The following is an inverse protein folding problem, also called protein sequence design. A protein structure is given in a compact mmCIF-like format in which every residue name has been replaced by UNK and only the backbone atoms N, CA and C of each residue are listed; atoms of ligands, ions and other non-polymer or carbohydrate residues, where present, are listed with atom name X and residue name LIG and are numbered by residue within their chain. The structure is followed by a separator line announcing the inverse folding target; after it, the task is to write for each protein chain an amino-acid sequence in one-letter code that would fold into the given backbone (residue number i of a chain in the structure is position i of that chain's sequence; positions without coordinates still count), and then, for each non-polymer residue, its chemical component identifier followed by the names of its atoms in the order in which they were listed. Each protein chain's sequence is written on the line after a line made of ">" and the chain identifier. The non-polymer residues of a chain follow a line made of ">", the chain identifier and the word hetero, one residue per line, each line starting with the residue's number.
data_IF_570074667594
#
_entry.id   IF_570074667594
#
_cell.length_a   1.000
_cell.length_b   1.000
_cell.length_c   1.000
_cell.angle_alpha   90.00
_cell.angle_beta   90.00
_cell.angle_gamma   90.00
#
_symmetry.space_group_name_H-M   'P 1'
#
loop_
_entity.id
_entity.type
_entity.pdbx_description
1 polymer ?
#
# COMPACT_ATOMS: atom_id res chain seq x y z
N UNK A 1 -1.24 30.68 46.39
CA UNK A 1 -1.57 30.89 45.07
C UNK A 1 -0.57 30.34 44.05
N UNK A 2 -0.53 29.33 43.73
CA UNK A 2 0.65 28.38 42.97
C UNK A 2 0.33 28.81 41.52
N UNK A 3 1.51 29.93 40.99
CA UNK A 3 0.93 29.57 39.43
C UNK A 3 1.65 28.22 39.32
N UNK A 4 0.62 28.16 38.04
CA UNK A 4 0.93 26.84 37.43
C UNK A 4 1.96 27.54 36.28
N UNK A 5 3.02 27.12 35.97
CA UNK A 5 4.17 27.67 35.11
C UNK A 5 3.49 26.87 33.41
N UNK A 6 2.92 28.02 32.69
CA UNK A 6 2.57 27.26 30.98
C UNK A 6 3.70 27.06 30.70
N UNK A 7 3.84 25.95 30.13
CA UNK A 7 5.05 25.24 29.35
C UNK A 7 4.87 25.33 28.13
N UNK A 8 5.63 26.38 27.64
CA UNK A 8 5.49 27.21 26.34
C UNK A 8 6.14 25.72 25.58
N UNK A 9 4.92 25.47 24.69
CA UNK A 9 5.15 24.26 23.44
C UNK A 9 6.28 24.99 22.95
N UNK A 10 8.22 24.53 22.81
CA UNK A 10 8.48 24.55 22.15
C UNK A 10 8.51 24.16 20.66
N UNK A 11 9.02 25.02 19.51
CA UNK A 11 8.37 24.61 18.08
C UNK A 11 9.61 23.39 17.59
N UNK A 12 8.92 22.23 16.81
CA UNK A 12 9.71 21.37 16.47
C UNK A 12 11.19 21.49 16.32
N UNK A 13 11.66 22.56 15.54
CA UNK A 13 12.92 22.72 14.83
C UNK A 13 13.72 23.15 16.12
N UNK A 14 13.27 24.28 16.67
CA UNK A 14 13.93 24.53 18.22
C UNK A 14 14.26 23.13 18.85
N UNK A 15 13.28 22.41 19.24
CA UNK A 15 13.18 21.06 19.89
C UNK A 15 14.61 20.24 19.57
N UNK A 16 14.95 20.10 17.93
CA UNK A 16 15.47 19.35 17.36
C UNK A 16 16.75 20.25 17.76
N UNK A 17 16.90 21.53 17.37
CA UNK A 17 18.26 22.87 17.64
C UNK A 17 18.44 22.40 18.91
N UNK A 18 18.10 22.46 20.05
CA UNK A 18 18.55 22.18 21.01
C UNK A 18 19.03 20.54 21.28
N UNK A 19 18.29 19.74 20.63
CA UNK A 19 18.80 18.48 21.18
C UNK A 19 20.80 18.33 20.29
N UNK A 20 20.71 19.05 19.61
CA UNK A 20 21.69 18.97 18.62
C UNK A 20 22.91 20.40 19.19
N UNK A 21 22.51 21.14 20.06
CA UNK A 21 23.19 21.94 20.58
C UNK A 21 23.56 23.18 19.52
N UNK A 22 22.32 23.24 18.44
CA UNK A 22 22.83 23.81 17.10
C UNK A 22 21.64 24.98 17.06
N UNK A 23 22.16 26.49 16.49
CA UNK A 23 20.99 27.60 16.30
C UNK A 23 19.44 27.28 15.28
N UNK A 24 18.77 27.07 16.05
CA UNK A 24 17.69 26.65 15.51
C UNK A 24 17.16 27.45 13.96
N UNK A 25 17.47 28.55 13.19
CA UNK A 25 17.80 28.71 12.06
C UNK A 25 18.13 28.07 10.46
N UNK A 26 19.68 28.15 11.40
CA UNK A 26 20.71 26.87 11.35
C UNK A 26 20.62 25.27 10.92
N UNK A 27 19.83 24.95 11.71
CA UNK A 27 19.19 23.62 11.66
C UNK A 27 18.64 23.17 10.62
N UNK A 28 17.74 24.19 10.04
CA UNK A 28 16.53 23.63 9.07
C UNK A 28 17.29 23.71 7.72
N UNK A 29 18.23 24.90 7.54
CA UNK A 29 18.84 24.69 6.08
C UNK A 29 19.74 23.77 6.39
N UNK A 30 20.80 23.72 7.41
CA UNK A 30 21.63 22.58 7.20
C UNK A 30 21.57 21.07 6.72
N UNK A 31 19.65 20.76 7.32
CA UNK A 31 19.13 19.48 6.95
C UNK A 31 18.71 19.09 5.35
N UNK A 32 18.34 20.52 5.10
CA UNK A 32 18.27 20.67 3.91
C UNK A 32 19.46 20.41 2.95
N UNK A 33 20.26 20.75 3.14
CA UNK A 33 21.81 21.38 2.27
C UNK A 33 22.46 19.91 2.40
N UNK A 34 22.22 18.75 3.51
CA UNK A 34 23.19 17.58 3.64
C UNK A 34 22.15 16.44 3.79
N UNK A 35 21.66 16.24 5.03
CA UNK A 35 20.15 14.91 5.35
C UNK A 35 18.97 14.87 4.37
N UNK A 36 19.10 15.58 3.58
CA UNK A 36 17.85 15.56 2.73
C UNK A 36 17.63 16.25 1.77
N UNK A 37 18.52 16.53 1.48
CA UNK A 37 19.07 16.64 -0.12
C UNK A 37 18.75 15.93 -1.23
N UNK A 38 17.82 15.80 -1.84
CA UNK A 38 17.36 15.43 -2.91
C UNK A 38 18.01 14.89 -4.23
N UNK A 39 17.56 13.77 -5.20
CA UNK A 39 19.02 13.58 -6.02
C UNK A 39 18.96 14.33 -6.83
N UNK A 40 17.91 15.00 -7.29
CA UNK A 40 18.43 16.20 -8.38
C UNK A 40 19.03 17.55 -7.98
N UNK A 41 19.32 17.83 -6.45
CA UNK A 41 20.23 18.63 -6.23
C UNK A 41 19.23 19.58 -5.51
N UNK A 42 18.00 19.78 -5.34
CA UNK A 42 16.71 20.67 -5.32
C UNK A 42 16.79 20.23 -3.68
N UNK A 43 16.41 21.39 -2.97
CA UNK A 43 15.75 21.84 -1.63
C UNK A 43 14.43 20.86 -1.14
N UNK A 44 14.07 20.28 0.14
CA UNK A 44 12.98 20.06 0.40
C UNK A 44 12.02 21.34 0.81
N UNK A 45 10.37 21.24 0.67
CA UNK A 45 9.73 22.13 0.84
C UNK A 45 9.96 22.22 2.19
N UNK A 46 9.40 23.54 3.16
CA UNK A 46 9.17 23.26 4.64
C UNK A 46 7.95 22.35 5.13
N UNK A 47 7.16 22.13 4.32
CA UNK A 47 6.38 20.88 4.53
C UNK A 47 6.58 19.96 4.63
N UNK A 48 7.07 19.52 3.73
CA UNK A 48 7.94 18.16 3.54
C UNK A 48 9.09 17.63 4.45
N UNK A 49 9.84 18.86 4.83
CA UNK A 49 11.04 18.69 5.97
C UNK A 49 10.57 18.78 7.48
N UNK A 50 9.08 19.79 7.63
CA UNK A 50 8.28 19.43 8.83
C UNK A 50 7.81 17.52 9.10
N UNK A 51 6.89 16.90 7.84
CA UNK A 51 6.94 15.71 7.87
C UNK A 51 7.90 15.00 8.06
N UNK A 52 8.77 15.13 7.46
CA UNK A 52 10.47 14.10 8.12
C UNK A 52 10.55 14.44 9.27
N UNK A 53 10.60 15.24 9.95
CA UNK A 53 11.08 16.06 11.26
C UNK A 53 10.15 15.20 11.97
N UNK A 54 8.76 15.22 11.82
CA UNK A 54 8.01 14.67 12.68
C UNK A 54 8.41 13.51 13.16
N UNK A 55 8.52 12.86 12.33
CA UNK A 55 8.29 11.17 12.16
C UNK A 55 10.06 10.99 12.70
N UNK A 56 10.77 11.79 12.23
CA UNK A 56 12.15 11.59 13.22
C UNK A 56 12.03 11.73 14.26
N UNK A 57 11.36 12.95 15.15
CA UNK A 57 11.19 12.88 16.54
C UNK A 57 10.22 11.58 17.33
N UNK A 58 9.14 11.35 16.64
CA UNK A 58 8.29 10.08 17.18
C UNK A 58 9.44 9.15 17.45
N UNK A 59 10.35 8.84 16.46
CA UNK A 59 10.93 7.49 16.38
C UNK A 59 12.58 7.60 17.39
N UNK A 60 13.00 9.11 17.62
CA UNK A 60 13.75 9.49 18.08
C UNK A 60 15.35 9.03 17.16
N UNK A 61 15.05 8.87 16.05
CA UNK A 61 15.66 8.92 14.59
C UNK A 61 16.80 10.18 14.37
N UNK A 62 17.96 10.12 14.03
CA UNK A 62 18.69 11.16 13.73
C UNK A 62 18.99 11.03 12.11
N UNK A 63 18.59 11.78 11.56
CA UNK A 63 18.89 12.36 10.41
C UNK A 63 20.62 12.51 9.76
N UNK A 64 21.12 13.33 10.56
CA UNK A 64 22.64 13.38 10.54
C UNK A 64 23.56 12.18 10.29
N UNK A 65 23.21 11.13 10.84
CA UNK A 65 23.58 9.88 10.78
C UNK A 65 22.83 9.00 9.78
N UNK A 66 22.24 9.34 9.48
CA UNK A 66 21.48 8.33 8.30
C UNK A 66 20.82 7.55 8.48
N UNK A 67 20.19 7.76 10.04
CA UNK A 67 19.62 6.74 10.57
C UNK A 67 17.63 6.77 9.42
N UNK A 68 17.57 8.64 8.91
CA UNK A 68 16.14 8.60 8.83
C UNK A 68 16.29 9.44 7.12
N UNK A 69 16.26 9.49 6.06
CA UNK A 69 16.60 10.20 4.72
C UNK A 69 15.37 10.04 4.09
N UNK A 70 15.09 11.34 3.45
CA UNK A 70 14.07 12.01 2.59
C UNK A 70 13.74 10.93 0.96
N UNK A 71 13.44 10.10 0.71
CA UNK A 71 13.11 8.88 -0.94
C UNK A 71 12.23 9.99 -1.29
N UNK A 72 12.21 10.74 -2.94
CA UNK A 72 11.38 11.52 -3.20
C UNK A 72 10.21 10.78 -3.78
N UNK A 73 9.27 11.26 -3.78
CA UNK A 73 7.78 10.64 -4.35
C UNK A 73 7.58 11.23 -5.88
N UNK A 74 7.23 10.38 -6.59
CA UNK A 74 6.87 10.98 -8.35
C UNK A 74 5.70 12.31 -7.93
N UNK A 75 4.98 11.89 -7.05
CA UNK A 75 3.92 13.46 -6.97
C UNK A 75 4.72 14.46 -6.31
N UNK A 76 5.84 14.91 -6.54
CA UNK A 76 6.87 15.63 -5.72
C UNK A 76 6.79 15.88 -4.52
N UNK A 77 6.13 14.37 -3.68
CA UNK A 77 6.34 14.02 -2.45
C UNK A 77 7.41 13.63 -1.54
N UNK A 78 7.61 13.45 -0.13
CA UNK A 78 8.63 12.37 0.54
C UNK A 78 8.31 11.65 1.07
N UNK A 79 9.00 10.49 0.84
CA UNK A 79 8.62 9.55 1.79
C UNK A 79 9.73 8.60 2.92
N UNK A 80 9.87 9.17 4.15
CA UNK A 80 10.74 9.03 5.10
C UNK A 80 11.38 7.95 5.15
N UNK A 81 12.37 7.27 5.09
CA UNK A 81 13.06 5.52 5.09
C UNK A 81 14.13 5.86 5.73
N UNK A 82 13.88 4.60 6.62
CA UNK A 82 14.74 4.41 7.64
C UNK A 82 15.73 3.44 7.10
N UNK A 83 17.04 3.44 7.88
CA UNK A 83 17.83 2.48 7.46
C UNK A 83 18.13 1.74 8.37
N UNK A 84 18.75 0.99 8.07
CA UNK A 84 19.35 -0.50 8.98
C UNK A 84 19.42 -0.01 10.43
N UNK A 85 20.04 0.45 10.39
CA UNK A 85 20.78 1.13 11.54
C UNK A 85 19.89 2.76 12.59
N UNK A 86 18.94 3.10 11.77
CA UNK A 86 17.49 3.39 12.33
C UNK A 86 16.52 2.59 12.89
N UNK A 87 16.04 1.54 11.89
CA UNK A 87 15.72 0.28 12.74
C UNK A 87 16.02 -0.56 13.70
N UNK A 88 17.63 -0.73 14.21
CA UNK A 88 17.94 -0.93 15.07
C UNK A 88 17.98 0.00 16.12
N UNK A 89 18.08 1.06 16.00
CA UNK A 89 18.17 1.51 17.58
C UNK A 89 16.35 2.01 17.57
N UNK A 90 15.61 2.03 16.98
CA UNK A 90 13.99 2.09 17.58
C UNK A 90 13.99 0.38 18.21
N UNK A 91 14.21 -0.08 17.99
CA UNK A 91 14.37 -1.54 18.10
C UNK A 91 15.09 -1.36 19.68
N UNK A 92 16.38 -1.61 19.87
CA UNK A 92 17.09 -1.39 20.97
C UNK A 92 16.28 -0.48 21.77
N UNK A 93 16.08 0.88 21.55
CA UNK A 93 15.45 1.57 22.40
C UNK A 93 13.96 1.28 22.78
N UNK A 94 13.42 0.10 22.58
CA UNK A 94 12.14 0.24 22.80
C UNK A 94 11.91 -0.34 24.47
N UNK A 95 11.52 0.38 24.95
CA UNK A 95 10.96 -0.35 26.63
C UNK A 95 11.04 -1.65 26.69
N UNK A 96 10.25 -2.26 25.69
CA UNK A 96 9.81 -3.64 26.17
C UNK A 96 10.14 -4.66 25.07
N UNK A 97 11.31 -4.41 24.48
CA UNK A 97 12.27 -4.96 23.46
C UNK A 97 13.06 -6.23 24.06
N UNK A 98 13.17 -7.13 24.31
CA UNK A 98 13.68 -8.46 25.31
C UNK A 98 14.37 -9.32 24.38
N UNK A 99 15.05 -9.37 23.31
CA UNK A 99 16.20 -9.83 22.66
C UNK A 99 15.46 -10.14 21.22
N UNK A 100 16.42 -10.46 20.52
CA UNK A 100 15.65 -11.40 19.33
C UNK A 100 16.61 -12.72 18.77
N UNK A 101 15.86 -13.57 18.03
CA UNK A 101 16.38 -14.66 17.51
C UNK A 101 16.48 -14.72 15.86
N UNK A 102 16.99 -15.38 15.40
CA UNK A 102 17.07 -15.52 13.95
C UNK A 102 16.91 -17.33 13.49
N UNK A 103 16.36 -17.71 12.96
CA UNK A 103 16.45 -19.20 12.14
C UNK A 103 16.37 -18.99 10.79
N UNK A 104 16.94 -20.11 10.13
CA UNK A 104 17.09 -20.06 8.79
C UNK A 104 16.68 -21.65 8.27
N UNK A 105 16.52 -21.34 7.14
CA UNK A 105 16.10 -22.39 6.03
C UNK A 105 16.80 -23.81 6.10
N UNK A 106 17.08 -25.01 6.29
CA UNK A 106 18.30 -26.34 6.08
C UNK A 106 18.40 -25.69 4.69
N UNK A 107 17.44 -25.77 3.25
CA UNK A 107 17.91 -25.30 1.82
C UNK A 107 18.34 -24.08 2.06
N UNK A 108 19.19 -23.82 0.90
CA UNK A 108 19.50 -22.94 0.39
C UNK A 108 19.48 -22.66 -1.47
N UNK A 109 19.15 -21.60 -1.56
CA UNK A 109 19.23 -21.80 -3.32
C UNK A 109 19.95 -20.05 -4.10
N UNK A 110 20.10 -19.78 -5.55
CA UNK A 110 20.90 -18.69 -5.28
C UNK A 110 20.12 -18.29 -6.75
N UNK A 111 19.48 -16.53 -6.58
CA UNK A 111 18.20 -15.78 -6.59
C UNK A 111 19.25 -15.56 -8.25
N UNK A 112 18.64 -14.95 -9.28
CA UNK A 112 19.11 -14.33 -10.17
C UNK A 112 20.29 -13.53 -10.11
N UNK A 113 21.42 -13.39 -10.34
CA UNK A 113 22.39 -12.39 -10.38
C UNK A 113 22.61 -11.98 -9.23
N UNK A 114 22.30 -13.17 -8.02
CA UNK A 114 23.89 -13.15 -6.48
C UNK A 114 24.61 -13.81 -6.96
N UNK A 115 25.41 -12.95 -6.13
CA UNK A 115 26.71 -13.78 -5.89
C UNK A 115 26.87 -15.05 -5.43
N UNK A 116 26.24 -15.34 -4.78
CA UNK A 116 26.07 -16.72 -3.34
C UNK A 116 24.70 -16.90 -3.06
N UNK A 117 25.07 -18.15 -2.72
CA UNK A 117 24.07 -19.01 -1.80
C UNK A 117 22.84 -18.35 -0.83
N UNK A 118 21.38 -18.24 -0.46
CA UNK A 118 20.53 -17.87 0.36
C UNK A 118 19.54 -18.54 1.13
N UNK A 119 19.49 -18.38 1.76
CA UNK A 119 18.96 -19.25 2.58
C UNK A 119 16.60 -19.01 1.99
N UNK A 120 16.14 -19.93 1.49
CA UNK A 120 15.55 -20.01 1.33
C UNK A 120 14.17 -19.35 1.91
N UNK A 121 14.20 -18.78 3.13
CA UNK A 121 13.55 -18.10 4.25
C UNK A 121 14.13 -17.43 5.35
N UNK A 122 14.30 -16.65 5.82
CA UNK A 122 14.88 -16.34 7.57
C UNK A 122 13.53 -16.23 8.20
N UNK A 123 13.03 -16.64 9.25
CA UNK A 123 12.57 -15.90 10.48
C UNK A 123 13.21 -15.74 11.87
N UNK A 124 12.56 -14.45 11.79
CA UNK A 124 12.84 -13.53 12.95
C UNK A 124 11.72 -13.80 14.51
N UNK A 125 12.73 -13.96 15.42
CA UNK A 125 11.21 -14.33 16.28
C UNK A 125 12.09 -13.40 17.47
N UNK A 126 11.11 -12.22 17.88
CA UNK A 126 10.96 -11.26 18.82
C UNK A 126 10.29 -11.24 20.12
N UNK A 127 11.31 -11.06 21.00
CA UNK A 127 10.28 -11.33 22.16
C UNK A 127 10.20 -10.22 23.35
N UNK A 128 9.47 -10.11 24.03
CA UNK A 128 8.96 -8.76 24.82
C UNK A 128 8.49 -8.88 25.94
N UNK A 129 9.03 -8.39 26.94
CA UNK A 129 9.17 -8.31 28.55
C UNK A 129 7.59 -8.33 28.64
N UNK A 130 6.56 -7.31 27.85
CA UNK A 130 5.52 -7.94 28.41
C UNK A 130 4.36 -9.11 27.98
N UNK A 131 5.21 -10.22 27.26
CA UNK A 131 4.34 -10.94 27.17
C UNK A 131 4.84 -12.57 26.59
N UNK A 132 4.14 -13.55 27.29
CA UNK A 132 4.81 -14.61 27.24
C UNK A 132 5.14 -15.34 26.08
N UNK A 133 4.42 -14.81 24.56
CA UNK A 133 4.67 -15.81 23.30
C UNK A 133 5.55 -14.39 22.35
N UNK A 134 6.30 -15.25 21.99
CA UNK A 134 7.21 -14.04 20.94
C UNK A 134 6.34 -13.71 19.81
N UNK A 135 6.92 -13.13 18.72
CA UNK A 135 6.21 -12.51 17.79
C UNK A 135 7.20 -13.12 16.81
N UNK A 136 7.00 -13.81 15.97
CA UNK A 136 7.50 -14.24 15.04
C UNK A 136 7.15 -14.56 13.77
N UNK A 137 8.14 -13.79 12.65
CA UNK A 137 7.59 -13.45 11.47
C UNK A 137 9.10 -14.07 10.29
N UNK A 138 8.13 -14.65 9.24
CA UNK A 138 9.11 -15.37 8.32
C UNK A 138 9.09 -14.91 7.46
N UNK A 139 10.23 -14.10 6.19
CA UNK A 139 9.84 -13.97 4.96
C UNK A 139 10.72 -14.58 3.58
N UNK A 140 10.43 -14.80 2.75
CA UNK A 140 11.02 -16.04 2.02
C UNK A 140 11.76 -15.02 0.92
N UNK A 141 13.09 -15.74 0.49
CA UNK A 141 13.95 -14.86 -0.53
C UNK A 141 12.99 -14.33 -1.97
N UNK A 142 12.00 -15.62 -2.41
CA UNK A 142 11.68 -15.35 -3.88
C UNK A 142 10.84 -14.34 -3.56
N UNK A 143 10.09 -13.76 -3.01
CA UNK A 143 9.29 -13.17 -2.63
C UNK A 143 9.79 -11.66 -2.02
N UNK A 144 11.08 -11.63 -1.44
CA UNK A 144 11.28 -10.29 -1.12
C UNK A 144 13.01 -9.66 -2.00
N UNK A 145 13.41 -10.75 -2.62
CA UNK A 145 14.54 -10.69 -3.43
C UNK A 145 14.17 -9.62 -4.65
N UNK A 146 15.41 -8.79 -5.08
CA UNK A 146 15.08 -7.49 -6.17
C UNK A 146 16.57 -8.10 -6.90
N UNK A 147 16.06 -8.45 -7.90
CA UNK A 147 16.68 -8.55 -8.71
C UNK A 147 17.53 -7.60 -9.72
N UNK A 148 19.20 -7.54 -10.05
CA UNK A 148 19.42 -6.66 -11.11
C UNK A 148 18.63 -5.68 -12.03
N UNK A 149 18.69 -4.37 -11.55
CA UNK A 149 17.92 -3.70 -12.38
C UNK A 149 18.72 -3.46 -14.06
N UNK A 150 19.60 -3.28 -14.06
CA UNK A 150 20.12 -4.36 -15.22
C UNK A 150 21.26 -5.05 -15.46
N UNK A 151 21.48 -5.68 -16.51
CA UNK A 151 22.45 -6.94 -16.19
C UNK A 151 23.89 -6.44 -16.60
N UNK A 152 24.60 -6.95 -15.82
CA UNK A 152 26.01 -6.67 -15.21
C UNK A 152 25.98 -5.89 -14.19
N UNK A 153 24.83 -5.00 -13.17
CA UNK A 153 25.04 -3.94 -12.25
C UNK A 153 24.41 -4.62 -11.08
N UNK A 154 25.62 -4.77 -10.49
CA UNK A 154 25.51 -5.86 -9.14
C UNK A 154 24.82 -4.70 -7.79
N UNK A 155 23.87 -4.95 -7.29
CA UNK A 155 22.88 -3.60 -6.29
C UNK A 155 23.30 -4.33 -5.14
N UNK A 156 22.97 -3.89 -3.52
CA UNK A 156 23.23 -4.12 -2.88
C UNK A 156 22.13 -5.96 -2.56
N UNK A 157 21.01 -6.17 -2.93
CA UNK A 157 20.84 -7.62 -3.46
C UNK A 157 21.82 -8.48 -3.95
N UNK A 158 22.24 -8.13 -4.58
CA UNK A 158 23.61 -9.46 -5.57
C UNK A 158 24.59 -9.47 -4.65
N UNK A 159 25.34 -8.27 -3.49
CA UNK A 159 26.20 -8.20 -3.48
C UNK A 159 26.17 -9.21 -1.69
N UNK A 160 25.30 -9.02 -1.00
CA UNK A 160 25.03 -8.92 0.46
C UNK A 160 23.53 -9.81 0.40
N UNK A 161 23.36 -10.73 -0.17
CA UNK A 161 21.50 -11.34 -0.22
C UNK A 161 20.86 -11.85 1.23
N UNK A 162 22.06 -12.57 1.65
CA UNK A 162 21.79 -12.95 2.98
C UNK A 162 21.32 -12.07 4.43
N UNK A 163 22.24 -10.80 4.10
CA UNK A 163 22.08 -10.23 5.20
C UNK A 163 20.98 -9.07 4.69
N UNK A 164 20.25 -8.79 3.37
CA UNK A 164 19.43 -8.23 3.00
C UNK A 164 17.77 -8.97 3.08
N UNK A 165 17.93 -10.28 3.40
CA UNK A 165 17.22 -10.92 3.73
C UNK A 165 16.78 -10.74 5.41
N UNK A 166 17.83 -10.74 6.18
CA UNK A 166 17.91 -10.55 7.71
C UNK A 166 17.25 -9.44 8.02
N UNK A 167 18.03 -8.49 7.49
CA UNK A 167 17.47 -6.95 7.82
C UNK A 167 16.09 -6.94 7.36
N UNK A 168 15.55 -7.56 6.05
CA UNK A 168 13.88 -7.23 5.42
C UNK A 168 13.07 -7.97 7.19
N UNK A 169 13.35 -9.15 7.39
CA UNK A 169 12.39 -10.33 8.01
C UNK A 169 12.92 -9.32 9.52
N UNK A 170 14.02 -8.92 10.01
CA UNK A 170 14.20 -8.07 10.94
C UNK A 170 12.88 -6.81 11.31
N UNK A 171 12.90 -5.97 10.55
CA UNK A 171 12.18 -5.10 9.58
C UNK A 171 10.56 -4.90 10.15
N UNK A 172 10.28 -6.47 9.10
CA UNK A 172 8.77 -6.77 9.58
C UNK A 172 8.74 -7.30 10.60
N UNK A 173 9.21 -8.01 11.24
CA UNK A 173 8.88 -8.67 12.58
C UNK A 173 8.53 -7.65 13.79
N UNK A 174 9.78 -6.60 13.62
CA UNK A 174 9.83 -5.32 14.71
C UNK A 174 8.74 -4.26 14.33
N UNK A 175 8.07 -4.35 13.07
CA UNK A 175 6.57 -3.67 12.82
C UNK A 175 5.77 -3.94 13.49
N UNK A 176 5.13 -5.89 13.38
CA UNK A 176 4.25 -6.80 14.41
C UNK A 176 4.43 -6.40 15.74
N UNK A 177 5.80 -7.27 15.92
CA UNK A 177 6.38 -6.72 17.78
C UNK A 177 5.81 -5.32 18.57
N UNK A 178 6.07 -4.27 17.66
CA UNK A 178 5.96 -3.06 18.00
C UNK A 178 5.03 -1.89 17.86
N UNK A 179 4.22 -2.04 16.58
CA UNK A 179 3.65 -1.37 15.74
C UNK A 179 4.16 -0.24 15.21
N UNK A 180 5.44 -0.17 14.59
CA UNK A 180 5.94 0.65 13.74
C UNK A 180 5.47 1.14 12.68
N UNK A 181 4.71 2.09 12.40
CA UNK A 181 4.35 2.98 11.28
C UNK A 181 4.60 4.16 10.75
N UNK A 182 4.21 4.36 9.55
CA UNK A 182 4.78 5.52 8.33
C UNK A 182 5.91 5.69 8.32
N UNK A 183 6.90 4.90 8.51
CA UNK A 183 8.11 4.72 8.14
C UNK A 183 8.41 3.16 7.18
N UNK A 184 9.58 3.82 6.46
CA UNK A 184 9.74 2.65 5.43
C UNK A 184 11.03 2.01 4.99
N UNK A 185 11.77 0.61 4.62
CA UNK A 185 12.69 0.84 4.13
C UNK A 185 13.03 0.85 2.96
N UNK A 186 14.54 1.03 2.78
CA UNK A 186 14.79 1.61 1.24
C UNK A 186 14.11 0.44 -0.20
N UNK A 187 13.78 -0.56 0.39
CA UNK A 187 13.09 -1.69 -0.62
C UNK A 187 11.77 -0.94 -0.91
N UNK A 188 11.11 -0.67 0.15
CA UNK A 188 9.63 -0.37 0.04
C UNK A 188 9.05 0.94 -0.10
N UNK A 189 10.44 1.88 -0.14
CA UNK A 189 10.13 3.35 -0.95
C UNK A 189 10.00 3.11 -2.44
N UNK A 190 11.07 2.23 -2.63
CA UNK A 190 11.64 1.57 -4.31
C UNK A 190 10.05 1.31 -4.85
N UNK A 191 9.54 0.22 -4.12
CA UNK A 191 8.28 -0.16 -4.53
C UNK A 191 7.30 0.73 -4.34
N UNK A 192 7.18 1.65 -4.21
CA UNK A 192 5.84 3.06 -4.19
C UNK A 192 5.97 3.12 -5.17
N UNK A 193 7.65 3.61 -5.39
CA UNK A 193 8.03 4.58 -6.79
C UNK A 193 7.80 3.80 -8.08
N UNK A 194 7.96 2.72 -7.78
CA UNK A 194 7.55 1.76 -8.83
C UNK A 194 6.16 0.90 -9.58
N UNK A 195 5.79 1.46 -8.03
CA UNK A 195 4.16 0.82 -8.46
C UNK A 195 3.40 2.22 -9.17
N UNK A 196 3.99 3.10 -8.72
CA UNK A 196 3.65 4.75 -9.52
C UNK A 196 3.84 4.73 -11.05
N UNK A 197 5.61 3.85 -11.26
CA UNK A 197 5.53 3.47 -12.87
C UNK A 197 4.41 3.35 -13.51
N UNK A 198 3.85 1.74 -13.18
CA UNK A 198 2.96 0.58 -13.16
C UNK A 198 1.76 1.30 -13.17
N UNK A 199 1.43 2.99 -13.00
CA UNK A 199 0.48 3.23 -12.72
C UNK A 199 -1.20 2.98 -13.36
N UNK A 200 -1.91 1.87 -12.55
CA UNK A 200 -3.03 1.59 -12.94
C UNK A 200 -3.80 2.72 -13.16
N UNK A 201 -4.30 2.82 -14.39
CA UNK A 201 -5.22 3.58 -15.03
C UNK A 201 -5.87 3.91 -13.97
N UNK A 202 -6.14 5.50 -14.16
CA UNK A 202 -6.69 6.59 -13.25
C UNK A 202 -7.82 5.53 -12.46
N UNK A 203 -7.52 5.36 -10.49
CA UNK A 203 -8.09 4.55 -10.10
C UNK A 203 -9.87 4.40 -10.41
N UNK A 204 -10.47 3.36 -11.18
CA UNK A 204 -11.98 3.98 -11.63
C UNK A 204 -12.32 4.32 -10.11
N UNK A 205 -12.81 5.32 -9.95
CA UNK A 205 -14.31 5.97 -9.30
C UNK A 205 -14.86 5.27 -9.55
N UNK A 206 -15.63 4.62 -8.81
CA UNK A 206 -16.69 3.98 -8.84
C UNK A 206 -17.68 5.18 -8.90
N UNK A 207 -17.38 5.68 -10.26
CA UNK A 207 -18.75 6.30 -11.10
C UNK A 207 -19.77 5.53 -10.66
N UNK A 208 -20.97 6.00 -9.61
CA UNK A 208 -22.07 5.26 -10.21
C UNK A 208 -22.61 5.24 -11.53
N UNK A 209 -22.36 4.58 -12.19
CA UNK A 209 -22.60 4.23 -13.52
C UNK A 209 -23.93 3.72 -13.40
N UNK A 210 -25.09 4.94 -13.31
CA UNK A 210 -26.27 4.74 -13.74
C UNK A 210 -26.50 3.45 -14.72
N UNK A 211 -27.34 2.14 -14.55
CA UNK A 211 -27.06 1.02 -15.49
C UNK A 211 -27.71 1.57 -16.72
N UNK A 212 -27.24 1.50 -17.87
CA UNK A 212 -27.44 1.81 -18.88
C UNK A 212 -28.55 1.39 -19.74
N UNK A 213 -29.25 2.75 -19.70
CA UNK A 213 -31.01 2.20 -20.03
C UNK A 213 -30.69 0.79 -21.58
N UNK A 214 -31.70 -0.24 -21.53
CA UNK A 214 -32.01 -1.24 -22.43
C UNK A 214 -32.59 -0.25 -23.37
N UNK A 215 -32.30 -0.38 -24.66
CA UNK A 215 -32.72 0.43 -25.90
C UNK A 215 -33.96 -0.64 -25.64
N UNK A 216 -35.25 0.49 -26.04
CA UNK A 216 -36.82 0.15 -26.51
C UNK A 216 -36.85 -0.84 -27.43
N UNK A 217 -38.08 -2.17 -26.56
CA UNK A 217 -37.98 -3.03 -27.57
C UNK A 217 -38.82 -2.81 -29.04
N UNK A 218 -37.81 -3.26 -30.35
CA UNK A 218 -38.64 -2.78 -31.85
C UNK A 218 -39.70 -3.88 -31.41
N UNK A 219 -41.19 -3.12 -32.29
CA UNK A 219 -42.21 -3.39 -32.46
C UNK A 219 -42.16 -4.93 -33.15
N UNK A 220 -41.53 -5.37 -34.09
CA UNK A 220 -41.14 -6.28 -34.36
C UNK A 220 -40.80 -7.47 -33.84
N UNK A 221 -40.41 -7.12 -32.86
CA UNK A 221 -39.49 -7.93 -31.97
C UNK A 221 -41.09 -8.51 -30.85
N UNK A 222 -41.64 -7.37 -30.60
CA UNK A 222 -42.50 -7.27 -29.77
C UNK A 222 -43.53 -8.63 -30.10
N UNK A 223 -43.79 -8.09 -31.20
CA UNK A 223 -44.95 -8.69 -32.36
C UNK A 223 -44.56 -10.40 -32.55
N UNK A 224 -43.39 -10.84 -33.07
CA UNK A 224 -42.93 -12.44 -33.54
C UNK A 224 -42.97 -12.30 -31.78
N UNK A 225 -42.73 -12.32 -30.36
CA UNK A 225 -42.92 -12.74 -29.26
C UNK A 225 -44.12 -13.27 -28.77
N UNK A 226 -44.97 -11.67 -28.95
CA UNK A 226 -46.72 -12.33 -29.11
C UNK A 226 -47.19 -12.92 -29.42
N UNK A 227 -46.24 -13.75 -31.59
CA UNK A 227 -47.09 -15.10 -31.57
C UNK A 227 -46.94 -16.34 -31.47
N UNK A 228 -45.63 -16.39 -29.92
CA UNK A 228 -44.95 -17.42 -29.38
C UNK A 228 -46.05 -17.65 -28.31
N UNK A 229 -46.78 -16.59 -27.76
CA UNK A 229 -47.68 -16.37 -26.90
C UNK A 229 -49.26 -17.05 -27.39
N UNK A 230 -49.60 -16.43 -28.19
CA UNK A 230 -50.35 -16.46 -29.36
C UNK A 230 -50.68 -18.16 -29.73
N UNK A 231 -49.68 -18.95 -30.12
CA UNK A 231 -49.78 -20.10 -30.15
C UNK A 231 -49.51 -21.26 -29.25
N UNK A 232 -49.40 -20.40 -27.47
CA UNK A 232 -49.38 -21.68 -26.27
C UNK A 232 -47.63 -22.14 -26.54
N UNK A 233 -46.82 -22.07 -27.03
CA UNK A 233 -45.58 -21.89 -27.28
C UNK A 233 -44.66 -21.55 -25.70
N UNK A 234 -45.38 -20.05 -25.47
CA UNK A 234 -44.70 -20.01 -23.71
C UNK A 234 -45.61 -19.12 -23.37
N UNK A 235 -45.40 -19.07 -22.19
CA UNK A 235 -46.44 -17.94 -21.26
C UNK A 235 -45.49 -16.45 -21.57
N UNK A 236 -46.90 -15.56 -21.43
CA UNK A 236 -46.41 -14.11 -21.44
C UNK A 236 -45.07 -13.56 -20.46
N UNK A 237 -45.64 -14.29 -19.16
CA UNK A 237 -44.58 -14.15 -18.23
C UNK A 237 -43.12 -14.33 -18.42
N UNK A 238 -42.64 -15.48 -19.00
CA UNK A 238 -41.40 -16.15 -19.85
C UNK A 238 -41.38 -15.13 -20.98
N UNK A 239 -41.75 -14.86 -21.82
CA UNK A 239 -41.60 -13.76 -23.12
C UNK A 239 -41.22 -12.75 -22.43
N UNK A 240 -42.19 -11.73 -21.53
CA UNK A 240 -41.53 -10.37 -20.91
C UNK A 240 -40.31 -10.65 -19.95
N UNK A 241 -39.99 -11.71 -19.56
CA UNK A 241 -38.60 -11.98 -18.54
C UNK A 241 -37.51 -12.10 -20.18
N UNK A 242 -37.74 -12.60 -21.09
CA UNK A 242 -36.69 -12.62 -22.07
C UNK A 242 -36.41 -11.67 -22.37
N UNK A 243 -37.69 -10.29 -23.02
CA UNK A 243 -37.09 -9.67 -23.42
C UNK A 243 -36.88 -8.41 -22.72
N UNK A 244 -37.05 -7.93 -21.34
CA UNK A 244 -36.70 -7.41 -20.12
C UNK A 244 -35.36 -7.42 -20.06
N UNK A 245 -34.59 -8.43 -20.38
CA UNK A 245 -33.06 -8.79 -20.24
C UNK A 245 -32.22 -8.47 -21.31
N UNK A 246 -32.86 -7.61 -22.33
CA UNK A 246 -32.20 -7.47 -23.46
C UNK A 246 -32.98 -5.79 -24.28
N UNK A 247 -34.05 -4.95 -23.58
CA UNK A 247 -35.09 -4.16 -24.17
C UNK A 247 -35.79 -3.75 -22.67
N UNK A 248 -36.34 -2.47 -23.19
CA UNK A 248 -37.02 -1.76 -22.22
C UNK A 248 -38.47 -2.01 -22.68
N UNK A 249 -39.78 -2.70 -21.97
CA UNK A 249 -40.91 -2.90 -22.89
C UNK A 249 -41.43 -1.98 -22.41
N UNK A 250 -42.20 -0.86 -23.53
CA UNK A 250 -43.78 -0.37 -23.06
C UNK A 250 -44.73 -0.96 -22.60
N UNK A 251 -45.18 0.09 -21.64
CA UNK A 251 -46.66 -0.72 -20.82
C UNK A 251 -47.89 -1.51 -21.77
N UNK A 252 -47.90 -0.83 -23.03
CA UNK A 252 -48.68 -1.66 -23.80
C UNK A 252 -48.35 -2.74 -24.66
N UNK A 253 -46.87 -3.19 -25.03
CA UNK A 253 -46.40 -4.44 -24.99
C UNK A 253 -46.93 -5.18 -24.26
N UNK A 254 -46.75 -4.49 -22.85
CA UNK A 254 -46.70 -5.73 -21.60
C UNK A 254 -48.14 -6.10 -21.85
N UNK A 255 -48.82 -4.81 -22.04
CA UNK A 255 -50.62 -5.79 -22.01
C UNK A 255 -51.34 -6.36 -22.59
N UNK A 256 -50.22 -6.14 -24.17
CA UNK A 256 -50.57 -7.24 -25.44
C UNK A 256 -50.01 -8.45 -25.33
N UNK A 257 -48.99 -8.86 -25.12
CA UNK A 257 -48.79 -9.61 -24.28
C UNK A 257 -49.55 -10.87 -23.43
N UNK A 258 -50.09 -9.88 -22.06
CA UNK A 258 -51.25 -10.68 -21.51
C UNK A 258 -52.15 -11.17 -22.00
N UNK A 259 -52.57 -10.31 -22.79
CA UNK A 259 -53.77 -10.39 -23.31
C UNK A 259 -53.63 -11.31 -24.37
N UNK A 260 -52.76 -11.21 -25.04
CA UNK A 260 -52.19 -12.43 -26.15
C UNK A 260 -52.33 -14.15 -25.31
N UNK A 261 -52.29 -13.99 -24.16
CA UNK A 261 -51.67 -15.06 -23.37
C UNK A 261 -53.57 -15.76 -22.65
N UNK A 262 -54.68 -14.28 -22.53
CA UNK A 262 -55.88 -14.97 -22.44
C UNK A 262 -56.65 -15.76 -23.38
N UNK A 263 -56.24 -15.15 -24.79
CA UNK A 263 -57.16 -15.64 -26.13
C UNK A 263 -57.07 -17.07 -26.25
N UNK A 264 -56.63 -18.00 -25.45
CA UNK A 264 -56.54 -19.28 -25.30
C UNK A 264 -57.10 -19.93 -24.54
N UNK A 265 -57.59 -18.92 -23.26
CA UNK A 265 -58.31 -19.30 -22.08
C UNK A 265 -60.26 -19.51 -22.52
N UNK A 266 -60.11 -18.96 -23.95
CA UNK A 266 -61.66 -18.85 -24.47
C UNK A 266 -62.17 -20.00 -25.05
N UNK A 267 -60.83 -20.83 -26.07
CA UNK A 267 -61.12 -21.90 -26.95
C UNK A 267 -61.53 -23.01 -26.03
N UNK A 268 -61.54 -23.52 -25.46
CA UNK A 268 -61.75 -24.90 -24.89
C UNK A 268 -63.11 -24.81 -23.98
#
# INVERSE_FOLDING_TARGET
>A
MNAAAQVEKKSLVVKFADRYAVDSNKMLDTLKSTAFKQRDGSAPSNEQMMALLVVADQYKLNPFTREIYAFPDKQNGIVPVVGVDGWSRIINSHPQFDGMEFRYSENTVIPEGANSPCHEWVECVMYRKDRNRPVVVREYLDEVYRAPFKQGMKGPWQTHTKRFLRHKTMIQCSRLAFGFVGIFDDDEAQRINEQAERDMGPADVIRDEQPAQLPECPQETADKYRGFVETGKKSASDVMATLESKYTLSDQQRLELIAAQAIEGETA
#
